data_IF_531522665404
#
_entry.id   IF_531522665404
#
_cell.length_a   1.000
_cell.length_b   1.000
_cell.length_c   1.000
_cell.angle_alpha   90.00
_cell.angle_beta   90.00
_cell.angle_gamma   90.00
#
_symmetry.space_group_name_H-M   'P 1'
#
loop_
_entity.id
_entity.type
_entity.pdbx_description
1 polymer ?
#
# COMPACT_ATOMS: atom_id res chain seq x y z
N UNK A 1 -16.82 1.86 -8.66
CA UNK A 1 -17.27 0.47 -9.39
C UNK A 1 -17.39 0.83 -10.69
N UNK A 2 -18.71 1.82 -10.74
CA UNK A 2 -19.03 2.18 -12.23
C UNK A 2 -17.95 2.29 -13.43
N UNK A 3 -17.00 2.47 -13.02
CA UNK A 3 -15.78 3.31 -13.76
C UNK A 3 -15.31 1.69 -14.27
N UNK A 4 -15.45 0.69 -13.46
CA UNK A 4 -14.52 -0.65 -14.04
C UNK A 4 -13.78 -0.69 -12.80
N UNK A 5 -13.32 0.16 -11.91
CA UNK A 5 -12.65 -0.38 -10.32
C UNK A 5 -13.40 -1.34 -9.75
N UNK A 6 -12.82 -2.51 -9.64
CA UNK A 6 -13.62 -3.74 -8.43
C UNK A 6 -12.22 -4.08 -7.69
N UNK A 7 -11.35 -4.05 -7.22
CA UNK A 7 -10.03 -3.99 -7.21
C UNK A 7 -9.89 -2.95 -5.77
N UNK A 8 -10.34 -3.11 -4.78
CA UNK A 8 -10.01 -2.39 -3.12
C UNK A 8 -8.24 -2.83 -2.35
N UNK A 9 -7.52 -2.29 -2.04
CA UNK A 9 -6.34 -2.60 -1.04
C UNK A 9 -6.89 -1.60 0.14
N UNK A 10 -6.64 -2.44 1.15
CA UNK A 10 -6.75 -1.99 2.21
C UNK A 10 -5.39 -2.91 3.66
N UNK A 11 -5.64 -2.11 4.81
CA UNK A 11 -5.09 -3.10 5.71
C UNK A 11 -5.52 -2.89 6.96
N UNK A 12 -5.87 -3.67 8.18
CA UNK A 12 -6.02 -3.69 9.76
C UNK A 12 -5.61 -1.71 9.87
N UNK A 13 -4.36 -1.53 9.99
CA UNK A 13 -3.70 -0.36 10.26
C UNK A 13 -4.11 0.71 9.94
N UNK A 14 -5.06 0.49 8.55
CA UNK A 14 -5.23 1.93 7.93
C UNK A 14 -6.67 2.46 8.47
N UNK A 15 -7.27 1.67 9.12
CA UNK A 15 -8.40 1.61 9.94
C UNK A 15 -9.91 2.25 9.03
N UNK A 16 -9.89 1.72 7.57
CA UNK A 16 -10.69 1.65 6.72
C UNK A 16 -11.73 1.00 6.16
N UNK A 17 -11.96 0.05 7.55
CA UNK A 17 -13.53 -1.04 7.22
C UNK A 17 -14.45 -0.38 6.80
N UNK A 18 -14.96 0.40 7.84
CA UNK A 18 -16.21 0.87 7.80
C UNK A 18 -16.52 1.84 6.59
N UNK A 19 -15.26 2.66 6.28
CA UNK A 19 -15.72 3.27 4.96
C UNK A 19 -15.86 2.73 3.29
N UNK A 20 -14.97 0.88 3.64
CA UNK A 20 -15.44 0.31 2.53
C UNK A 20 -16.74 -0.30 2.36
N UNK A 21 -17.22 -0.91 3.83
CA UNK A 21 -18.51 -1.02 4.42
C UNK A 21 -19.34 -0.43 3.35
N UNK A 22 -19.25 0.62 3.84
CA UNK A 22 -20.14 1.77 3.81
C UNK A 22 -20.24 1.87 2.16
N UNK A 23 -19.53 2.03 1.66
CA UNK A 23 -19.10 2.66 -0.16
C UNK A 23 -19.47 1.16 -0.88
N UNK A 24 -20.09 0.16 0.08
CA UNK A 24 -20.48 -0.99 -1.15
C UNK A 24 -21.72 -1.42 -0.40
N UNK A 25 -22.28 -0.76 0.44
CA UNK A 25 -23.77 -0.78 0.69
C UNK A 25 -24.33 -0.58 -0.83
N UNK A 26 -26.07 -1.49 -1.23
CA UNK A 26 -26.45 -1.49 -2.24
C UNK A 26 -25.83 -1.70 -3.57
N UNK A 27 -24.33 -2.56 -3.35
CA UNK A 27 -23.55 -2.77 -4.64
C UNK A 27 -23.61 -4.47 -4.66
N UNK A 28 -24.02 -4.76 -6.06
CA UNK A 28 -24.17 -6.27 -6.36
C UNK A 28 -23.43 -6.58 -7.35
N UNK A 29 -22.35 -5.79 -7.58
CA UNK A 29 -21.37 -5.86 -8.58
C UNK A 29 -20.31 -7.19 -7.46
N UNK A 30 -19.21 -7.70 -8.57
CA UNK A 30 -18.04 -7.93 -8.01
C UNK A 30 -16.84 -6.97 -7.49
N UNK A 31 -16.63 -7.37 -6.45
CA UNK A 31 -15.47 -6.34 -5.55
C UNK A 31 -14.55 -7.29 -4.83
N UNK A 32 -13.16 -7.36 -5.68
CA UNK A 32 -12.32 -7.98 -4.80
C UNK A 32 -11.59 -6.91 -3.65
N UNK A 33 -11.38 -7.46 -2.11
CA UNK A 33 -11.18 -6.74 -0.97
C UNK A 33 -10.09 -7.48 -0.53
N UNK A 34 -8.36 -6.61 -0.77
CA UNK A 34 -7.01 -7.15 -0.13
C UNK A 34 -7.23 -6.34 0.67
N UNK A 35 -6.98 -7.21 1.68
CA UNK A 35 -6.66 -6.61 3.29
C UNK A 35 -5.09 -6.90 3.67
N UNK A 36 -4.71 -6.67 4.75
CA UNK A 36 -3.22 -6.78 5.63
C UNK A 36 -2.96 -6.90 6.97
N UNK A 37 -2.15 -7.90 7.95
CA UNK A 37 -2.41 -7.32 9.10
C UNK A 37 -0.23 -7.52 9.29
N UNK A 38 -0.37 -6.68 10.70
CA UNK A 38 0.94 -7.03 10.84
C UNK A 38 1.15 -8.41 12.22
N UNK A 39 0.73 -8.96 12.32
CA UNK A 39 0.44 -9.90 13.06
C UNK A 39 1.25 -10.96 12.98
N UNK A 40 2.14 -11.08 13.98
CA UNK A 40 3.00 -12.48 14.27
C UNK A 40 2.67 -13.45 14.74
N UNK A 41 1.71 -13.91 15.23
CA UNK A 41 1.35 -14.91 16.21
C UNK A 41 0.22 -15.33 15.28
N UNK A 42 -0.18 -16.92 15.61
CA UNK A 42 -1.69 -17.22 14.81
C UNK A 42 -2.92 -16.55 15.23
N UNK A 43 -2.88 -16.70 16.58
CA UNK A 43 -3.95 -16.05 17.92
C UNK A 43 -4.35 -14.16 17.74
N UNK A 44 -3.35 -13.49 16.78
CA UNK A 44 -3.25 -12.22 16.84
C UNK A 44 -3.92 -12.25 15.18
N UNK A 45 -3.36 -12.92 14.18
CA UNK A 45 -3.38 -13.00 13.08
C UNK A 45 -5.15 -13.52 12.96
N UNK A 46 -5.60 -14.32 13.55
CA UNK A 46 -7.01 -15.17 13.19
C UNK A 46 -7.74 -13.97 13.96
N UNK A 47 -7.37 -12.90 14.97
CA UNK A 47 -8.31 -12.40 15.53
C UNK A 47 -8.29 -10.84 14.04
N UNK A 48 -7.12 -10.55 13.42
CA UNK A 48 -6.73 -9.57 12.92
C UNK A 48 -8.33 -9.52 11.67
N UNK A 49 -8.44 -11.28 11.23
CA UNK A 49 -8.77 -12.00 10.17
C UNK A 49 -10.56 -11.71 10.74
N UNK A 50 -10.72 -12.37 11.88
CA UNK A 50 -12.37 -12.05 11.97
C UNK A 50 -12.91 -10.35 12.28
N UNK A 51 -11.46 -9.69 12.80
CA UNK A 51 -12.24 -8.28 12.80
C UNK A 51 -12.33 -7.35 11.44
N UNK A 52 -11.40 -8.05 10.63
CA UNK A 52 -11.80 -7.73 8.95
C UNK A 52 -13.11 -8.38 8.49
N UNK A 53 -13.41 -9.28 8.85
CA UNK A 53 -14.65 -9.90 8.72
C UNK A 53 -15.91 -9.62 8.73
N UNK A 54 -15.86 -9.21 10.02
CA UNK A 54 -16.97 -8.13 10.98
C UNK A 54 -17.18 -6.69 10.57
N UNK A 55 -15.98 -5.77 10.80
CA UNK A 55 -16.11 -5.09 9.97
C UNK A 55 -16.45 -4.38 8.61
N UNK A 56 -16.23 -5.44 7.50
CA UNK A 56 -16.08 -5.28 6.26
C UNK A 56 -17.72 -5.94 5.82
N UNK A 57 -18.52 -6.91 7.14
CA UNK A 57 -19.67 -7.46 6.85
C UNK A 57 -19.73 -8.19 5.83
N UNK A 58 -18.79 -9.61 5.58
CA UNK A 58 -18.49 -10.01 4.80
C UNK A 58 -17.93 -11.02 5.03
N UNK A 59 -18.61 -12.43 4.73
CA UNK A 59 -18.26 -13.84 4.78
C UNK A 59 -17.12 -14.56 4.53
N UNK A 60 -16.13 -14.12 3.77
CA UNK A 60 -14.92 -13.80 3.21
C UNK A 60 -14.30 -13.11 2.73
N UNK A 61 -12.78 -12.75 3.12
CA UNK A 61 -11.93 -11.97 2.40
C UNK A 61 -11.15 -12.21 1.41
N UNK A 62 -10.82 -11.84 -0.10
CA UNK A 62 -10.84 -12.29 -1.42
C UNK A 62 -8.85 -12.23 -1.28
N UNK A 63 -7.91 -11.53 -0.82
CA UNK A 63 -6.82 -11.31 -0.54
C UNK A 63 -6.45 -10.98 1.05
N UNK A 64 -5.53 -12.02 1.32
CA UNK A 64 -5.32 -11.43 2.73
C UNK A 64 -3.53 -11.80 3.12
N UNK A 65 -3.06 -10.51 3.21
CA UNK A 65 -1.59 -10.21 3.22
C UNK A 65 -0.93 -10.42 4.89
N UNK A 66 0.48 -11.28 4.92
CA UNK A 66 1.30 -10.39 5.90
C UNK A 66 1.55 -8.74 5.63
N UNK A 67 1.46 -8.12 6.40
CA UNK A 67 2.13 -6.88 6.73
C UNK A 67 3.23 -6.61 6.51
N UNK A 68 4.16 -6.50 6.00
CA UNK A 68 5.78 -7.29 5.82
C UNK A 68 6.54 -5.52 5.42
N UNK A 69 6.41 -4.55 5.52
CA UNK A 69 7.17 -3.67 4.61
C UNK A 69 8.59 -3.62 4.80
N UNK A 70 8.94 -3.88 5.62
CA UNK A 70 10.28 -3.21 6.24
C UNK A 70 10.96 -4.50 7.23
N UNK A 71 10.30 -5.86 6.42
CA UNK A 71 10.83 -7.19 7.46
C UNK A 71 12.08 -7.64 6.99
N UNK A 72 12.73 -8.26 7.55
CA UNK A 72 14.05 -9.19 6.94
C UNK A 72 13.14 -10.47 6.33
N UNK A 73 14.21 -11.46 5.03
CA UNK A 73 13.72 -12.16 4.52
C UNK A 73 13.45 -13.50 5.91
N UNK A 74 13.78 -13.48 6.70
CA UNK A 74 13.28 -14.59 7.80
C UNK A 74 11.86 -14.13 7.96
N UNK A 75 10.99 -13.16 7.76
CA UNK A 75 9.62 -12.70 8.02
C UNK A 75 8.62 -14.30 8.10
N UNK A 76 8.89 -15.29 7.27
CA UNK A 76 7.92 -16.43 7.06
C UNK A 76 8.32 -17.21 8.33
N UNK A 77 9.90 -17.39 8.89
CA UNK A 77 10.15 -17.97 9.96
C UNK A 77 9.86 -17.57 10.84
N UNK A 78 10.05 -15.85 10.86
CA UNK A 78 9.69 -15.40 12.71
C UNK A 78 7.98 -14.91 12.62
N UNK A 79 7.44 -15.16 11.80
CA UNK A 79 6.02 -15.00 11.55
C UNK A 79 5.40 -16.55 11.24
N UNK A 80 5.76 -17.25 11.25
CA UNK A 80 5.22 -18.92 10.90
C UNK A 80 4.11 -19.25 11.64
N UNK A 81 3.41 -19.09 12.83
CA UNK A 81 2.35 -18.44 13.25
C UNK A 81 1.53 -17.84 12.82
N UNK A 82 1.34 -16.77 12.01
CA UNK A 82 0.56 -16.11 11.96
C UNK A 82 0.39 -16.54 10.58
N UNK A 83 1.46 -17.07 9.58
CA UNK A 83 1.64 -17.33 8.02
C UNK A 83 0.55 -18.70 7.72
N UNK A 84 0.06 -19.60 9.05
CA UNK A 84 -0.28 -21.15 9.40
C UNK A 84 -1.47 -20.46 9.63
N UNK A 85 -2.03 -19.40 9.94
CA UNK A 85 -3.44 -19.22 10.34
C UNK A 85 -3.94 -18.85 8.82
N UNK A 86 -3.11 -17.61 8.35
CA UNK A 86 -3.52 -17.44 7.11
C UNK A 86 -3.98 -18.99 6.02
N UNK A 87 -3.24 -20.03 5.67
CA UNK A 87 -3.13 -20.73 5.23
C UNK A 87 -4.52 -21.83 6.15
N UNK A 88 -4.88 -21.92 6.90
CA UNK A 88 -5.86 -22.57 7.57
C UNK A 88 -7.34 -22.24 7.40
N UNK A 89 -6.96 -20.67 7.69
CA UNK A 89 -8.29 -19.41 6.67
C UNK A 89 -8.51 -20.03 5.32
N UNK A 90 -8.08 -19.90 4.66
CA UNK A 90 -7.92 -20.55 2.87
C UNK A 90 -8.37 -21.85 3.23
N UNK A 91 -7.52 -22.98 3.61
CA UNK A 91 -8.34 -24.08 3.77
C UNK A 91 -10.03 -23.96 3.90
N UNK A 92 -10.13 -23.44 4.92
CA UNK A 92 -11.39 -23.02 5.21
C UNK A 92 -12.72 -22.45 4.48
N UNK A 93 -11.75 -21.93 2.74
CA UNK A 93 -12.71 -21.23 1.99
C UNK A 93 -13.05 -19.51 2.33
N UNK A 94 -12.14 -19.22 4.30
CA UNK A 94 -12.64 -17.79 4.39
C UNK A 94 -11.62 -17.14 4.10
N UNK A 95 -10.38 -17.53 3.81
CA UNK A 95 -9.41 -16.55 2.44
C UNK A 95 -9.53 -17.39 1.35
N UNK A 96 -9.68 -16.28 0.19
CA UNK A 96 -9.39 -17.01 -1.08
C UNK A 96 -8.02 -17.04 -1.32
N UNK A 97 -7.28 -15.93 -1.35
CA UNK A 97 -5.76 -15.93 -1.61
C UNK A 97 -5.08 -15.35 -0.20
N UNK A 98 -4.11 -16.14 -0.30
CA UNK A 98 -3.07 -14.69 0.96
C UNK A 98 -1.40 -15.23 0.61
N UNK A 99 -0.32 -13.97 0.95
CA UNK A 99 0.57 -14.05 0.87
C UNK A 99 1.00 -12.78 1.60
N UNK A 100 1.92 -11.67 0.58
CA UNK A 100 2.69 -10.76 1.51
C UNK A 100 2.66 -9.66 0.66
N UNK A 101 3.20 -8.28 1.83
CA UNK A 101 3.19 -7.07 1.10
C UNK A 101 4.53 -6.43 1.71
N UNK A 102 5.45 -6.08 0.87
CA UNK A 102 6.19 -5.87 1.21
C UNK A 102 7.37 -4.60 0.40
N UNK A 103 8.53 -4.29 1.09
CA UNK A 103 9.08 -3.11 0.14
C UNK A 103 10.30 -3.84 0.16
N UNK A 104 11.02 -5.22 0.41
CA UNK A 104 12.72 -5.82 0.43
C UNK A 104 12.25 -6.77 -0.76
N UNK A 105 13.87 -6.47 -1.57
CA UNK A 105 13.82 -7.15 -2.87
C UNK A 105 14.05 -8.89 -2.26
N UNK A 106 14.80 -8.93 -1.35
CA UNK A 106 15.06 -10.90 -0.89
C UNK A 106 14.02 -11.20 -0.37
N UNK A 107 12.54 -10.48 0.35
CA UNK A 107 11.56 -11.08 0.33
C UNK A 107 10.53 -11.39 -0.49
N UNK A 108 10.31 -11.04 -1.83
CA UNK A 108 10.19 -10.95 -3.03
C UNK A 108 10.43 -12.02 -3.67
N UNK A 109 11.80 -12.28 -3.84
CA UNK A 109 12.33 -13.66 -3.84
C UNK A 109 12.23 -14.42 -3.16
N UNK A 110 12.08 -14.81 -1.89
CA UNK A 110 11.71 -15.70 -0.92
C UNK A 110 10.19 -15.98 -1.20
N UNK A 111 9.22 -15.30 -1.55
CA UNK A 111 7.68 -15.63 -1.17
C UNK A 111 7.46 -16.37 -2.84
N UNK A 112 8.53 -16.03 -3.84
CA UNK A 112 8.37 -16.75 -5.12
C UNK A 112 8.60 -18.03 -5.19
N UNK A 113 9.39 -18.44 -3.94
CA UNK A 113 9.93 -20.22 -3.67
C UNK A 113 8.40 -20.68 -2.72
N UNK A 114 8.06 -20.14 -2.25
CA UNK A 114 6.72 -20.75 -1.56
C UNK A 114 5.35 -20.60 -1.78
N UNK A 115 5.89 -22.39 -2.14
CA UNK A 115 4.15 -22.70 -2.66
C UNK A 115 2.97 -22.49 -2.20
N UNK A 116 2.46 -21.72 -1.05
CA UNK A 116 1.58 -21.49 -0.32
C UNK A 116 1.42 -20.09 -0.90
N UNK A 117 2.44 -19.44 -1.04
CA UNK A 117 1.91 -17.75 -1.29
C UNK A 117 1.12 -17.81 -2.84
N UNK A 118 0.12 -17.10 -2.84
CA UNK A 118 -0.60 -16.89 -3.81
C UNK A 118 -0.31 -15.55 -4.41
N UNK A 119 -0.45 -14.94 -3.45
CA UNK A 119 -0.15 -13.30 -3.84
C UNK A 119 1.36 -12.31 -3.24
N UNK A 120 1.65 -11.78 -4.33
CA UNK A 120 2.55 -10.94 -3.52
C UNK A 120 2.91 -9.21 -4.28
N UNK A 121 2.56 -8.59 -3.02
CA UNK A 121 2.47 -7.15 -3.24
C UNK A 121 3.78 -6.13 -2.87
N UNK A 122 4.43 -5.88 -4.39
CA UNK A 122 6.11 -5.29 -3.49
C UNK A 122 5.58 -3.73 -4.17
N UNK A 123 6.66 -3.45 -3.85
CA UNK A 123 6.77 -1.62 -4.01
C UNK A 123 7.99 -1.86 -5.58
N UNK A 124 7.12 -0.95 -6.17
CA UNK A 124 7.83 0.04 -7.33
C UNK A 124 7.54 1.22 -7.64
N UNK A 125 8.54 1.99 -8.18
CA UNK A 125 8.41 2.79 -9.18
C UNK A 125 9.56 3.01 -9.77
N UNK A 126 9.56 4.01 -10.65
CA UNK A 126 10.57 4.37 -12.06
C UNK A 126 12.05 4.70 -11.20
N UNK A 127 11.60 5.46 -10.13
CA UNK A 127 12.71 6.14 -9.08
C UNK A 127 13.54 5.07 -7.96
N UNK A 128 12.89 3.92 -7.71
CA UNK A 128 13.12 2.80 -6.76
C UNK A 128 12.95 3.52 -5.41
N UNK A 129 12.14 4.56 -5.38
CA UNK A 129 11.85 5.01 -4.17
C UNK A 129 11.53 4.20 -3.01
N UNK A 130 11.90 3.61 -1.96
CA UNK A 130 11.32 3.21 -0.71
C UNK A 130 12.09 1.20 -0.99
N UNK A 131 12.54 0.80 -1.94
CA UNK A 131 12.94 -0.17 -2.05
C UNK A 131 14.00 -0.77 -1.29
N UNK A 132 13.98 -1.68 -0.29
CA UNK A 132 15.11 -2.13 0.70
C UNK A 132 15.68 -3.11 0.26
N UNK A 133 17.21 -3.12 -0.07
CA UNK A 133 18.13 -4.54 -0.37
C UNK A 133 18.28 -4.51 -1.55
N UNK A 134 17.90 -3.43 -2.29
CA UNK A 134 18.47 -3.50 -4.08
C UNK A 134 17.60 -2.27 -4.98
N UNK A 135 18.12 -2.27 -6.00
CA UNK A 135 17.79 -0.99 -6.95
C UNK A 135 16.29 -1.83 -7.54
N UNK A 136 16.27 -0.76 -8.13
CA UNK A 136 14.79 -0.64 -9.12
C UNK A 136 14.43 -2.32 -10.07
N UNK A 137 16.10 -2.14 -10.74
CA UNK A 137 16.63 -3.51 -11.50
C UNK A 137 15.91 -4.69 -10.60
N UNK A 138 16.62 -4.71 -9.64
CA UNK A 138 16.51 -6.39 -8.73
C UNK A 138 15.31 -6.21 -8.22
N UNK A 139 14.30 -5.37 -7.79
CA UNK A 139 12.76 -6.08 -7.51
C UNK A 139 12.26 -5.84 -8.80
N UNK A 140 12.81 -5.52 -10.06
CA UNK A 140 11.90 -5.92 -11.33
C UNK A 140 12.24 -7.57 -11.46
N UNK A 141 13.59 -7.62 -11.47
CA UNK A 141 14.07 -8.89 -11.52
C UNK A 141 13.44 -10.10 -10.52
N UNK A 142 12.86 -9.47 -9.27
CA UNK A 142 12.22 -10.68 -8.13
C UNK A 142 10.87 -10.46 -8.50
N UNK A 143 10.20 -9.86 -8.94
CA UNK A 143 8.85 -9.65 -9.56
C UNK A 143 8.73 -10.30 -10.81
N UNK A 144 10.12 -10.46 -11.29
CA UNK A 144 9.55 -11.44 -12.86
C UNK A 144 9.70 -12.85 -12.49
N UNK A 145 11.09 -13.22 -11.17
CA UNK A 145 10.72 -14.66 -10.47
C UNK A 145 9.76 -15.36 -10.07
N UNK A 146 8.79 -14.19 -9.46
CA UNK A 146 7.79 -14.93 -8.47
C UNK A 146 6.52 -14.78 -9.74
N UNK A 147 6.85 -14.33 -10.72
CA UNK A 147 6.17 -14.32 -12.02
C UNK A 147 5.80 -15.73 -12.97
N UNK A 148 7.00 -16.08 -13.00
CA UNK A 148 7.20 -17.18 -13.36
C UNK A 148 7.03 -18.40 -12.40
N UNK A 149 6.92 -18.49 -11.56
CA UNK A 149 6.47 -19.50 -10.38
C UNK A 149 4.73 -19.29 -10.31
N UNK A 150 4.31 -18.54 -10.94
CA UNK A 150 2.94 -18.56 -10.99
C UNK A 150 2.17 -17.75 -9.91
N UNK A 151 2.68 -16.84 -9.21
CA UNK A 151 2.63 -16.19 -8.04
C UNK A 151 1.23 -14.72 -8.87
N UNK A 152 0.38 -14.28 -8.70
CA UNK A 152 0.10 -13.03 -8.42
C UNK A 152 0.43 -11.52 -7.95
N UNK A 153 0.63 -10.78 -8.81
CA UNK A 153 1.25 -9.38 -8.40
C UNK A 153 0.56 -8.47 -8.90
N UNK A 154 0.68 -7.58 -7.79
CA UNK A 154 -0.19 -6.11 -7.65
C UNK A 154 0.71 -5.26 -6.94
N UNK A 155 0.99 -3.58 -7.86
CA UNK A 155 1.95 -3.05 -7.24
C UNK A 155 2.22 -1.97 -6.35
N UNK A 156 2.34 -1.31 -5.63
CA UNK A 156 2.64 -0.41 -4.89
C UNK A 156 3.28 0.56 -4.90
N UNK A 157 3.02 2.37 -4.78
CA UNK A 157 3.88 3.24 -4.71
C UNK A 157 4.36 3.48 -5.97
N UNK A 158 3.95 3.13 -7.10
CA UNK A 158 3.99 3.57 -8.56
C UNK A 158 4.34 5.51 -8.28
N UNK A 159 3.61 6.20 -7.98
CA UNK A 159 4.06 7.31 -7.84
C UNK A 159 4.62 7.72 -6.33
N UNK A 160 5.84 6.93 -5.91
CA UNK A 160 6.71 7.22 -4.85
C UNK A 160 5.96 7.76 -3.66
N UNK A 161 4.98 7.47 -3.64
CA UNK A 161 4.58 7.83 -2.50
C UNK A 161 4.15 9.50 -2.72
N UNK A 162 3.90 9.73 -3.65
CA UNK A 162 3.70 11.14 -4.28
C UNK A 162 4.43 12.04 -4.61
N UNK A 163 6.08 11.57 -4.50
CA UNK A 163 6.74 12.23 -5.04
C UNK A 163 6.95 12.17 -6.74
N UNK A 164 6.06 11.48 -7.23
CA UNK A 164 6.01 11.41 -9.02
C UNK A 164 4.70 12.02 -8.95
N UNK A 165 4.12 12.69 -8.40
CA UNK A 165 2.87 13.21 -9.26
C UNK A 165 3.14 14.09 -10.02
N UNK A 166 3.95 15.02 -10.25
CA UNK A 166 4.57 15.86 -11.40
C UNK A 166 4.62 14.81 -13.04
N UNK A 167 4.55 13.88 -12.95
CA UNK A 167 5.10 12.69 -13.72
C UNK A 167 4.81 11.52 -13.82
N UNK A 168 2.70 11.53 -13.68
CA UNK A 168 1.92 10.91 -13.11
C UNK A 168 1.64 10.09 -14.47
N UNK A 169 1.29 10.18 -15.41
CA UNK A 169 1.18 8.99 -16.49
C UNK A 169 2.61 8.30 -17.00
N UNK A 170 3.50 8.74 -17.14
CA UNK A 170 4.78 8.00 -17.08
C UNK A 170 5.21 7.34 -15.74
N UNK A 171 5.08 7.48 -14.41
CA UNK A 171 5.24 6.40 -13.58
C UNK A 171 4.22 5.70 -13.68
N UNK A 172 3.04 5.85 -13.80
CA UNK A 172 1.99 4.81 -13.53
C UNK A 172 2.25 3.68 -14.63
N UNK A 173 2.48 3.84 -16.46
CA UNK A 173 2.85 3.45 -16.96
C UNK A 173 3.92 2.71 -17.40
N UNK A 174 5.07 2.82 -16.49
CA UNK A 174 6.53 2.75 -15.92
C UNK A 174 5.87 0.90 -15.06
N UNK A 175 5.14 1.09 -14.55
CA UNK A 175 5.05 -0.18 -13.41
C UNK A 175 3.76 -0.83 -13.91
N UNK A 176 2.78 -0.27 -14.60
CA UNK A 176 2.13 -1.69 -15.82
C UNK A 176 2.52 -2.12 -16.74
N UNK A 177 3.47 -1.46 -17.19
CA UNK A 177 4.31 -2.56 -18.32
C UNK A 177 5.21 -3.27 -18.11
N UNK A 178 5.37 -3.79 -16.56
CA UNK A 178 6.70 -4.55 -16.31
C UNK A 178 5.37 -5.52 -15.96
N UNK A 179 5.76 -7.09 -17.27
CA UNK A 179 5.24 -7.50 -17.53
C UNK A 179 4.54 -8.55 -16.80
N UNK A 180 5.18 -8.69 -15.66
CA UNK A 180 4.32 -9.84 -14.50
C UNK A 180 3.81 -8.88 -13.30
N UNK A 181 3.43 -8.21 -13.32
CA UNK A 181 1.97 -7.12 -12.52
C UNK A 181 0.97 -7.07 -13.12
N UNK A 182 0.02 -7.88 -12.46
CA UNK A 182 -1.26 -7.76 -13.19
C UNK A 182 -1.91 -6.68 -12.75
N UNK A 183 -1.97 -5.97 -11.51
CA UNK A 183 -2.51 -4.77 -10.98
C UNK A 183 -1.56 -3.77 -10.61
N UNK A 184 -2.40 -2.22 -10.16
CA UNK A 184 -1.49 -1.23 -10.05
C UNK A 184 -2.38 -0.65 -8.71
N UNK A 185 -2.16 -0.62 -7.38
CA UNK A 185 -2.69 0.26 -6.47
C UNK A 185 -2.40 1.67 -6.21
N UNK A 186 -3.36 2.59 -6.93
CA UNK A 186 -3.19 3.66 -6.74
C UNK A 186 -4.21 4.30 -5.45
N UNK A 187 -3.28 5.03 -4.66
CA UNK A 187 -4.40 6.14 -3.50
C UNK A 187 -4.97 7.26 -4.47
N UNK A 188 -6.11 7.85 -4.21
CA UNK A 188 -7.08 9.05 -4.64
C UNK A 188 -7.59 9.63 -3.91
N UNK A 189 -7.95 11.32 -3.59
CA UNK A 189 -8.44 11.54 -2.68
C UNK A 189 -9.63 12.75 -2.98
N UNK A 190 -9.53 12.62 -4.58
CA UNK A 190 -10.79 13.08 -5.38
C UNK A 190 -11.55 12.48 -6.43
N UNK A 191 -12.13 12.59 -7.14
CA UNK A 191 -13.25 12.34 -8.15
C UNK A 191 -11.98 12.91 -9.33
N UNK A 192 -11.60 14.18 -9.31
CA UNK A 192 -10.99 14.57 -10.76
C UNK A 192 -9.36 13.42 -10.48
N UNK A 193 -9.05 13.63 -9.70
CA UNK A 193 -7.62 12.15 -9.54
C UNK A 193 -8.02 10.66 -9.82
N UNK A 194 -9.23 10.00 -9.50
CA UNK A 194 -10.12 9.30 -9.97
C UNK A 194 -10.45 8.96 -11.60
N UNK A 195 -10.70 10.38 -12.39
CA UNK A 195 -10.58 10.81 -13.58
C UNK A 195 -10.07 10.48 -14.67
N UNK A 196 -8.65 11.03 -13.84
CA UNK A 196 -7.57 11.49 -14.58
C UNK A 196 -6.89 9.65 -14.56
N UNK A 197 -6.84 9.22 -13.20
CA UNK A 197 -6.26 7.31 -12.99
C UNK A 197 -6.55 6.59 -14.34
N UNK A 198 -8.51 6.81 -14.25
CA UNK A 198 -8.76 5.70 -15.52
C UNK A 198 -8.30 6.29 -16.35
N UNK A 199 -8.24 7.50 -17.08
CA UNK A 199 -7.56 7.95 -18.51
C UNK A 199 -6.75 7.31 -18.55
N UNK A 200 -5.30 7.53 -17.68
CA UNK A 200 -4.16 6.68 -17.88
C UNK A 200 -4.24 5.27 -18.05
N UNK A 201 -5.01 4.25 -17.16
CA UNK A 201 -5.25 2.67 -17.43
C UNK A 201 -5.96 2.47 -18.62
N UNK A 202 -6.84 3.09 -18.93
CA UNK A 202 -6.97 3.46 -20.33
C UNK A 202 -6.59 3.30 -21.80
N UNK A 203 -5.44 3.93 -21.70
CA UNK A 203 -5.04 4.45 -22.52
C UNK A 203 -5.45 5.68 -23.38
N UNK A 204 -6.51 6.57 -22.73
CA UNK A 204 -6.79 7.81 -23.14
C UNK A 204 -6.41 9.26 -22.88
N UNK A 205 -6.39 9.97 -23.94
CA UNK A 205 -5.76 11.22 -24.34
C UNK A 205 -6.12 12.04 -22.90
N UNK A 206 -5.43 12.93 -22.27
CA UNK A 206 -5.46 13.68 -20.99
C UNK A 206 -5.16 14.79 -21.32
N UNK A 207 -6.30 16.03 -21.47
CA UNK A 207 -6.20 17.33 -21.96
C UNK A 207 -5.32 18.21 -20.76
N UNK A 208 -4.74 19.14 -21.33
CA UNK A 208 -3.86 19.94 -20.36
C UNK A 208 -5.12 20.36 -19.40
N UNK A 209 -6.29 20.58 -19.62
CA UNK A 209 -7.22 21.42 -18.61
C UNK A 209 -7.59 20.37 -17.44
N UNK A 210 -7.16 18.63 -17.68
CA UNK A 210 -7.50 17.91 -16.55
C UNK A 210 -6.31 18.28 -15.75
N UNK A 211 -4.97 18.23 -16.32
CA UNK A 211 -3.74 18.08 -15.81
C UNK A 211 -4.08 19.60 -14.77
N UNK A 212 -4.19 20.34 -14.94
CA UNK A 212 -4.15 21.58 -14.38
C UNK A 212 -5.61 21.90 -13.19
N UNK A 213 -6.61 20.88 -13.29
CA UNK A 213 -7.66 20.89 -12.48
C UNK A 213 -7.14 20.07 -11.65
N UNK A 214 -6.07 19.83 -11.26
CA UNK A 214 -5.41 19.02 -10.33
C UNK A 214 -5.40 20.01 -8.92
N UNK A 215 -6.32 20.15 -8.42
CA UNK A 215 -6.70 20.70 -7.09
C UNK A 215 -5.20 19.93 -6.02
N UNK A 216 -4.48 20.77 -5.78
CA UNK A 216 -3.42 20.80 -4.67
C UNK A 216 -4.17 20.53 -3.17
N UNK A 217 -4.32 19.20 -2.73
CA UNK A 217 -4.98 19.10 -1.82
C UNK A 217 -5.01 20.32 -1.18
N UNK A 218 -6.07 21.29 0.09
CA UNK A 218 -6.52 22.09 0.88
C UNK A 218 -5.86 21.62 2.24
N UNK A 219 -5.25 19.97 1.84
CA UNK A 219 -4.70 19.72 3.11
C UNK A 219 -3.34 19.96 3.65
N UNK A 220 -3.05 20.00 4.95
CA UNK A 220 -1.58 20.31 5.58
C UNK A 220 -1.36 19.48 6.77
N UNK A 221 -0.02 19.05 6.16
CA UNK A 221 0.42 18.32 7.60
C UNK A 221 0.80 19.16 8.73
N UNK A 222 0.17 19.04 9.77
CA UNK A 222 0.09 19.48 11.39
C UNK A 222 0.50 18.84 12.50
N UNK A 223 1.30 19.39 13.02
CA UNK A 223 2.22 18.84 14.45
C UNK A 223 1.90 19.22 15.30
N UNK A 224 1.36 18.69 16.02
CA UNK A 224 0.39 19.23 17.41
C UNK A 224 1.41 19.41 18.21
N UNK A 225 1.02 20.48 19.69
CA UNK A 225 1.84 20.75 20.60
C UNK A 225 2.23 19.66 21.70
N UNK A 226 1.73 18.36 21.53
CA UNK A 226 1.88 17.29 21.97
C UNK A 226 3.26 16.46 21.55
N UNK A 227 3.97 16.95 20.26
CA UNK A 227 5.22 16.34 20.05
C UNK A 227 6.59 16.84 20.69
N UNK A 228 7.00 15.41 21.02
CA UNK A 228 8.09 15.56 22.18
C UNK A 228 9.70 15.61 21.37
N UNK A 229 9.97 15.93 20.16
CA UNK A 229 10.76 15.95 19.48
C UNK A 229 12.29 14.99 19.34
N UNK A 230 11.75 13.82 19.23
CA UNK A 230 11.93 12.60 19.09
C UNK A 230 12.91 12.62 17.87
N UNK A 231 12.64 13.02 16.59
CA UNK A 231 13.44 13.59 15.34
C UNK A 231 13.11 12.37 14.52
N UNK A 232 12.03 11.62 14.84
CA UNK A 232 12.05 10.05 14.23
C UNK A 232 10.91 10.72 12.63
N UNK A 233 10.43 11.14 12.82
CA UNK A 233 9.25 11.86 11.21
C UNK A 233 10.39 12.14 10.55
N UNK A 234 11.50 13.30 10.83
CA UNK A 234 12.30 14.20 10.25
C UNK A 234 13.51 12.98 9.63
N UNK A 235 13.62 12.12 10.43
CA UNK A 235 15.06 10.99 10.24
C UNK A 235 13.73 10.24 8.30
N UNK A 236 12.69 10.42 8.46
CA UNK A 236 11.65 9.24 7.78
C UNK A 236 11.33 9.90 6.79
N UNK A 237 11.52 11.39 6.72
CA UNK A 237 10.86 11.86 5.61
C UNK A 237 11.91 12.03 4.23
N UNK A 238 11.78 11.43 3.26
CA UNK A 238 11.66 11.53 1.77
C UNK A 238 12.12 12.41 1.50
N UNK A 239 11.29 13.37 1.86
CA UNK A 239 11.41 14.78 0.75
C UNK A 239 12.29 16.19 1.70
N UNK A 240 12.64 15.40 2.84
CA UNK A 240 13.48 16.78 3.76
C UNK A 240 12.29 18.16 4.35
N UNK A 241 11.38 17.64 4.33
CA UNK A 241 10.11 18.84 4.73
C UNK A 241 10.16 18.75 5.69
N UNK A 242 10.67 17.74 6.80
CA UNK A 242 10.64 18.26 8.33
C UNK A 242 11.82 18.43 9.37
N UNK A 243 11.66 19.05 10.20
CA UNK A 243 13.00 19.49 10.50
C UNK A 243 12.87 19.93 12.16
N UNK A 244 13.59 19.85 13.03
CA UNK A 244 13.62 20.17 14.61
C UNK A 244 13.67 21.11 14.99
N UNK A 245 12.86 22.46 15.58
CA UNK A 245 13.29 23.79 15.90
C UNK A 245 12.64 23.64 16.82
N UNK A 246 13.41 24.41 18.01
CA UNK A 246 13.36 24.29 19.37
C UNK A 246 12.92 23.38 19.96
N UNK A 247 13.12 21.82 19.82
CA UNK A 247 12.83 20.86 20.29
C UNK A 247 11.56 19.78 19.64
N UNK A 248 11.35 20.88 18.68
CA UNK A 248 9.59 20.41 17.87
C UNK A 248 10.03 20.18 16.99
N UNK A 249 9.27 19.04 15.89
CA UNK A 249 9.23 18.70 14.75
C UNK A 249 8.49 19.82 13.92
N UNK A 250 9.27 20.72 12.94
CA UNK A 250 8.20 21.89 12.22
C UNK A 250 8.47 21.31 10.79
N UNK A 251 7.37 21.78 9.62
CA UNK A 251 7.24 21.12 8.59
C UNK A 251 7.05 22.09 7.67
N UNK A 252 7.92 22.04 6.72
CA UNK A 252 8.32 23.10 5.15
C UNK A 252 7.43 22.31 4.20
N UNK A 253 5.95 23.42 4.26
CA UNK A 253 4.81 23.15 3.53
C UNK A 253 5.14 22.79 1.70
N UNK A 254 6.31 23.54 1.48
CA UNK A 254 6.38 23.93 0.07
C UNK A 254 7.42 22.58 -0.43
N UNK A 255 7.94 21.71 0.70
CA UNK A 255 8.45 20.76 0.20
C UNK A 255 7.91 19.48 0.91
N UNK A 256 6.70 19.85 1.60
CA UNK A 256 5.85 18.59 1.82
C UNK A 256 4.92 18.10 1.04
N UNK A 257 4.77 16.84 -0.04
CA UNK A 257 4.01 15.90 -0.49
C UNK A 257 2.27 15.61 0.34
N UNK A 258 2.62 15.80 1.14
CA UNK A 258 1.55 14.80 1.96
C UNK A 258 1.73 13.31 2.01
N UNK A 259 3.22 12.41 1.48
CA UNK A 259 2.81 11.51 1.44
C UNK A 259 2.67 10.43 2.60
N UNK A 260 2.36 10.85 4.15
CA UNK A 260 2.25 10.07 5.07
C UNK A 260 3.08 9.41 5.68
N UNK A 261 4.35 9.17 5.16
CA UNK A 261 5.33 8.37 5.79
C UNK A 261 5.84 8.58 7.33
N UNK A 262 5.67 10.07 7.94
CA UNK A 262 6.11 10.33 9.00
C UNK A 262 4.85 10.18 9.95
N UNK A 263 3.64 9.77 9.64
CA UNK A 263 2.70 9.70 10.76
C UNK A 263 2.94 8.35 11.65
N UNK A 264 3.03 7.33 10.86
CA UNK A 264 3.26 5.73 11.46
C UNK A 264 4.33 5.90 12.63
N UNK A 265 4.98 6.97 12.05
CA UNK A 265 6.71 6.68 13.02
C UNK A 265 6.31 7.52 13.92
N UNK A 266 5.37 8.25 14.16
CA UNK A 266 5.34 8.93 15.42
C UNK A 266 4.90 8.34 16.55
N UNK A 267 5.89 8.36 18.12
CA UNK A 267 5.37 7.51 18.66
C UNK A 267 4.46 8.40 19.99
N UNK A 268 4.28 9.51 19.71
CA UNK A 268 3.16 9.93 20.13
C UNK A 268 1.85 10.90 19.40
N UNK A 269 1.84 10.62 18.32
CA UNK A 269 0.77 10.82 17.28
C UNK A 269 0.66 12.41 16.67
N UNK A 270 1.47 12.98 16.96
CA UNK A 270 1.48 14.09 17.12
C UNK A 270 1.06 14.94 15.46
N UNK A 271 1.00 13.77 14.58
CA UNK A 271 1.38 14.13 12.98
C UNK A 271 -0.17 14.08 12.66
N UNK A 272 -0.68 15.22 11.89
CA UNK A 272 -2.05 14.95 11.46
C UNK A 272 -2.32 15.36 9.74
N UNK A 273 -3.11 15.02 8.55
CA UNK A 273 -3.37 15.69 7.98
C UNK A 273 -5.00 16.89 8.27
N UNK A 274 -4.64 17.97 8.06
CA UNK A 274 -5.78 18.94 8.21
C UNK A 274 -6.15 19.73 6.79
#
# INVERSE_FOLDING_TARGET
>A
MEKGINFIDTAEVYQTYPHIKKALEGYNGEVIIATKSGAKTYKKMEKSINEALEALNRDYIDIFLLHAAKATPSVFKERAGAFQCLKDYKSKGIIRAIGISTHVVGIVEKAAEIEEIDIIFPIINKIGLGIVGGSTSDMIKAISKAGKAGKGLYAMKALGGGRLIGELESSINFVRNITDINSVAVGMISEDELELNIKIFNDEEISQEIINKRTKPNKKLFISRFCIGCGTCVKTCPNKALSLINGKAVVNHDLCILCGYCNPVCPVFAIRLI
#
